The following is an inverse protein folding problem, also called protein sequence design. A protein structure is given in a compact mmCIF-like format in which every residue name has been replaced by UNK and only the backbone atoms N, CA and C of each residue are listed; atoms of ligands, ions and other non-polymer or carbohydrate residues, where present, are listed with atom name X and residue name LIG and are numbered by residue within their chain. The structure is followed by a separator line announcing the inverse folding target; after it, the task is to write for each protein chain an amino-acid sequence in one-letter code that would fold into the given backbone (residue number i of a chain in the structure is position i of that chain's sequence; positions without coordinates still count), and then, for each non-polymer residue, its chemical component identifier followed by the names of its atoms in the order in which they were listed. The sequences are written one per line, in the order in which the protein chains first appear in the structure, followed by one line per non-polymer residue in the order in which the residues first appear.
data_IF_533278682940
#
_entry.id   IF_533278682940
#
_cell.length_a   1.000
_cell.length_b   1.000
_cell.length_c   1.000
_cell.angle_alpha   90.00
_cell.angle_beta   90.00
_cell.angle_gamma   90.00
#
_symmetry.space_group_name_H-M   'P 1'
#
loop_
_entity.id
_entity.type
_entity.pdbx_description
1 polymer ?
#
# COMPACT_ATOMS: atom_id res chain seq x y z
N UNK A 1 -17.29 -6.72 -25.05
CA UNK A 1 -16.53 -6.43 -24.08
C UNK A 1 -16.20 -4.85 -24.34
N UNK A 2 -16.83 -3.91 -23.48
CA UNK A 2 -17.24 -2.17 -23.85
C UNK A 2 -15.41 -2.30 -23.02
N UNK A 3 -14.53 -1.37 -23.84
CA UNK A 3 -13.51 -0.83 -23.22
C UNK A 3 -13.41 0.51 -23.29
N UNK A 4 -13.98 0.79 -21.90
CA UNK A 4 -14.32 1.71 -20.88
C UNK A 4 -12.78 2.18 -21.22
N UNK A 5 -12.39 3.46 -21.29
CA UNK A 5 -10.95 4.07 -20.92
C UNK A 5 -11.08 5.37 -20.83
N UNK A 6 -12.35 5.35 -19.57
CA UNK A 6 -12.74 6.80 -19.29
C UNK A 6 -13.69 6.58 -17.90
N UNK A 7 -13.48 7.41 -16.41
CA UNK A 7 -13.60 7.52 -15.11
C UNK A 7 -15.08 7.02 -15.77
N UNK A 8 -15.57 5.85 -14.38
CA UNK A 8 -17.09 5.71 -14.60
C UNK A 8 -17.78 6.08 -12.97
N UNK A 9 -18.71 6.18 -12.85
CA UNK A 9 -19.86 6.47 -11.67
C UNK A 9 -20.47 5.16 -11.70
N UNK A 10 -19.97 4.32 -12.30
CA UNK A 10 -21.15 2.95 -12.37
C UNK A 10 -20.99 1.90 -11.25
N UNK A 11 -21.57 0.77 -10.72
CA UNK A 11 -21.59 0.26 -9.54
C UNK A 11 -21.19 -1.51 -9.93
N UNK A 12 -21.50 -1.59 -10.93
CA UNK A 12 -21.14 -3.42 -11.02
C UNK A 12 -19.90 -3.39 -11.68
N UNK A 13 -18.64 -3.34 -11.23
CA UNK A 13 -17.73 -3.58 -11.28
C UNK A 13 -16.42 -5.00 -10.54
N UNK A 14 -16.38 -5.79 -11.04
CA UNK A 14 -15.73 -6.84 -10.17
C UNK A 14 -14.36 -6.28 -9.87
N UNK A 15 -13.65 -6.06 -8.52
CA UNK A 15 -12.90 -5.15 -7.90
C UNK A 15 -11.67 -6.29 -7.52
N UNK A 16 -11.73 -7.22 -7.11
CA UNK A 16 -10.61 -7.61 -6.95
C UNK A 16 -10.34 -9.59 -6.98
N UNK A 17 -11.80 -10.39 -6.89
CA UNK A 17 -12.18 -11.85 -7.38
C UNK A 17 -13.59 -11.60 -7.72
N UNK A 18 -13.49 -12.66 -8.37
CA UNK A 18 -15.06 -13.04 -9.15
C UNK A 18 -16.40 -12.70 -8.22
N UNK A 19 -15.96 -12.99 -6.46
CA UNK A 19 -16.83 -13.09 -6.00
C UNK A 19 -17.19 -11.75 -4.66
N UNK A 20 -16.76 -11.04 -5.38
CA UNK A 20 -16.93 -9.67 -4.88
C UNK A 20 -17.99 -8.52 -6.16
N UNK A 21 -19.28 -8.85 -6.40
CA UNK A 21 -19.44 -8.23 -7.15
C UNK A 21 -20.54 -6.99 -6.57
N UNK A 22 -20.54 -6.30 -6.73
CA UNK A 22 -20.98 -4.89 -6.48
C UNK A 22 -22.18 -4.51 -7.27
N UNK A 23 -23.33 -5.32 -6.55
CA UNK A 23 -24.97 -5.18 -7.30
C UNK A 23 -25.49 -4.32 -6.48
N UNK A 24 -24.99 -3.85 -5.39
CA UNK A 24 -26.12 -2.90 -4.57
C UNK A 24 -25.20 -1.73 -4.03
N UNK A 25 -25.48 -0.64 -3.87
CA UNK A 25 -24.93 0.95 -3.36
C UNK A 25 -24.18 0.57 -1.76
N UNK A 26 -24.89 -0.50 -1.02
CA UNK A 26 -24.45 -1.13 0.56
C UNK A 26 -22.41 -1.47 0.06
N UNK A 27 -22.47 -2.57 -0.84
CA UNK A 27 -21.43 -2.73 -1.21
C UNK A 27 -20.32 -2.32 -1.87
N UNK A 28 -20.95 -1.23 -2.88
CA UNK A 28 -19.79 0.23 -2.81
C UNK A 28 -19.70 0.91 -2.07
N UNK A 29 -19.60 1.38 -0.72
CA UNK A 29 -19.59 1.73 0.06
C UNK A 29 -18.31 1.27 1.18
N UNK A 30 -18.97 -0.20 1.47
CA UNK A 30 -17.70 -1.17 1.56
C UNK A 30 -16.55 -1.22 1.48
N UNK A 31 -16.65 -1.49 -0.57
CA UNK A 31 -15.61 -1.75 -1.20
C UNK A 31 -14.84 -0.15 -1.19
N UNK A 32 -15.35 0.98 -1.09
CA UNK A 32 -14.53 2.41 -0.72
C UNK A 32 -14.34 2.22 0.72
N UNK A 33 -14.89 1.28 1.81
CA UNK A 33 -13.99 1.75 3.18
C UNK A 33 -13.03 0.70 3.17
N UNK A 34 -13.18 -0.54 2.81
CA UNK A 34 -11.48 -1.58 2.73
C UNK A 34 -10.81 -0.35 1.84
N UNK A 35 -10.86 -0.31 0.74
CA UNK A 35 -9.86 0.41 -0.26
C UNK A 35 -9.49 1.91 0.39
N UNK A 36 -9.95 2.72 1.55
CA UNK A 36 -9.39 4.03 1.97
C UNK A 36 -9.03 3.21 3.26
N UNK A 37 -9.24 2.04 4.35
CA UNK A 37 -8.80 1.37 5.20
C UNK A 37 -7.21 0.88 4.69
N UNK A 38 -7.02 -0.13 3.05
CA UNK A 38 -6.11 -0.75 2.36
C UNK A 38 -4.98 0.87 2.24
N UNK A 39 -5.37 1.71 1.62
CA UNK A 39 -4.30 3.11 1.34
C UNK A 39 -3.80 3.72 2.42
N UNK A 40 -4.36 3.71 3.66
CA UNK A 40 -4.04 3.88 5.26
C UNK A 40 -3.17 2.73 5.61
N UNK A 41 -3.17 1.76 5.58
CA UNK A 41 -2.67 0.53 5.57
C UNK A 41 -0.87 0.42 4.78
N UNK A 42 -1.13 0.96 3.63
CA UNK A 42 -0.29 1.31 2.94
C UNK A 42 1.00 2.28 2.75
N UNK A 43 0.29 3.23 3.46
CA UNK A 43 1.59 4.46 4.10
C UNK A 43 1.74 3.84 5.62
N UNK A 44 1.05 3.42 6.52
CA UNK A 44 2.05 2.57 7.53
C UNK A 44 2.79 1.62 7.01
N UNK A 45 2.57 0.86 6.58
CA UNK A 45 3.82 -0.22 5.65
C UNK A 45 4.98 0.75 5.40
N UNK A 46 4.76 1.49 4.80
CA UNK A 46 6.18 2.65 4.13
C UNK A 46 6.51 3.69 5.54
N UNK A 47 6.16 3.66 6.46
CA UNK A 47 6.22 4.13 7.75
C UNK A 47 7.00 3.09 8.44
N UNK A 48 6.71 1.92 9.03
CA UNK A 48 7.38 0.66 9.13
C UNK A 48 8.49 0.83 9.08
N UNK A 49 8.55 0.12 7.61
CA UNK A 49 9.84 0.20 6.87
C UNK A 49 11.19 1.33 7.18
N UNK A 50 10.70 2.40 6.85
CA UNK A 50 11.31 3.49 7.42
C UNK A 50 11.91 3.64 8.86
N UNK A 51 10.81 3.35 9.90
CA UNK A 51 11.24 2.80 11.38
C UNK A 51 12.75 2.23 11.42
N UNK A 52 12.04 0.82 11.42
CA UNK A 52 13.01 -0.44 11.31
C UNK A 52 14.13 -0.44 11.08
N UNK A 53 14.39 0.14 9.41
CA UNK A 53 15.35 0.61 9.09
C UNK A 53 16.64 1.52 9.49
N UNK A 54 15.61 2.53 10.13
CA UNK A 54 16.35 3.22 11.06
C UNK A 54 16.79 2.87 12.11
N UNK A 55 15.68 2.30 12.87
CA UNK A 55 16.02 1.26 14.45
C UNK A 55 17.31 0.29 13.99
N UNK A 56 17.43 -0.48 13.09
CA UNK A 56 18.23 -1.65 13.11
C UNK A 56 19.92 -0.82 12.53
N UNK A 57 20.07 0.29 11.30
CA UNK A 57 21.30 1.44 11.39
C UNK A 57 21.65 1.89 12.40
N UNK A 58 20.76 1.91 13.46
CA UNK A 58 21.14 3.23 14.74
C UNK A 58 21.92 1.83 15.82
N UNK A 59 21.51 0.75 15.67
CA UNK A 59 22.40 -0.26 16.60
C UNK A 59 23.38 -1.25 16.30
N UNK A 60 23.79 -0.74 14.49
CA UNK A 60 24.75 -1.14 14.18
C UNK A 60 26.35 -0.65 14.21
N UNK A 61 27.22 -1.35 14.75
CA UNK A 61 28.44 -0.30 15.25
C UNK A 61 29.35 0.56 14.51
N UNK A 62 29.47 1.72 14.35
CA UNK A 62 30.20 2.53 13.66
C UNK A 62 31.59 2.19 13.23
N UNK A 63 31.78 1.06 13.74
CA UNK A 63 33.37 0.47 13.22
C UNK A 63 33.19 -0.77 12.77
N UNK A 64 31.92 -1.12 12.20
CA UNK A 64 31.57 -2.67 11.87
C UNK A 64 31.61 -2.05 10.33
N UNK A 65 32.96 -2.69 9.36
CA UNK A 65 32.79 -2.44 7.92
C UNK A 65 32.88 -4.04 7.25
N UNK A 66 31.83 -4.09 6.60
CA UNK A 66 31.67 -5.81 6.04
C UNK A 66 32.11 -5.50 4.68
N UNK A 67 32.26 -6.50 3.93
CA UNK A 67 32.45 -6.79 3.10
C UNK A 67 31.33 -6.28 2.04
N UNK A 68 31.29 -6.19 0.67
CA UNK A 68 29.99 -5.59 -0.06
C UNK A 68 28.97 -6.49 0.02
N UNK A 69 29.44 -7.55 0.03
CA UNK A 69 28.67 -9.38 -0.75
C UNK A 69 27.93 -9.67 1.42
N UNK A 70 28.94 -9.31 2.14
CA UNK A 70 28.30 -9.66 3.30
C UNK A 70 27.39 -8.78 3.97
N UNK A 71 27.61 -7.30 3.48
CA UNK A 71 26.55 -6.55 3.88
C UNK A 71 25.28 -6.68 3.56
N UNK A 72 25.06 -7.08 2.15
CA UNK A 72 23.72 -7.33 1.76
C UNK A 72 22.82 -8.53 2.62
N UNK A 73 23.18 -9.56 3.50
CA UNK A 73 23.05 -10.29 3.68
C UNK A 73 23.03 -9.87 5.61
N UNK A 74 23.34 -8.82 5.83
CA UNK A 74 23.27 -8.40 6.98
C UNK A 74 21.34 -7.83 7.59
N UNK A 75 21.16 -8.64 9.08
CA UNK A 75 20.12 -8.15 9.63
C UNK A 75 19.22 -6.84 8.60
N UNK A 76 19.51 -5.88 9.14
CA UNK A 76 18.90 -4.46 8.35
C UNK A 76 18.55 -4.60 7.19
N UNK A 77 19.33 -5.29 6.12
CA UNK A 77 19.37 -5.42 4.87
C UNK A 77 17.91 -6.35 4.51
N UNK A 78 18.19 -7.69 5.26
CA UNK A 78 17.13 -8.81 5.04
C UNK A 78 15.67 -8.28 5.95
N UNK A 79 15.53 -7.51 6.66
CA UNK A 79 14.05 -6.80 6.98
C UNK A 79 13.81 -5.87 6.57
N UNK A 80 14.69 -5.33 5.95
CA UNK A 80 14.37 -4.01 5.11
C UNK A 80 13.88 -4.84 4.02
N UNK A 81 14.19 -5.87 3.19
CA UNK A 81 13.90 -6.16 1.75
C UNK A 81 12.58 -7.26 1.81
N UNK A 82 12.00 -7.98 3.27
CA UNK A 82 10.92 -8.48 3.61
C UNK A 82 9.84 -7.71 3.62
N UNK A 83 10.38 -6.09 4.28
CA UNK A 83 8.74 -5.33 4.89
C UNK A 83 8.74 -4.36 3.44
N UNK A 84 9.68 -4.29 2.18
CA UNK A 84 9.60 -3.59 1.01
C UNK A 84 9.09 -4.75 0.08
N UNK A 85 9.44 -6.15 -0.17
CA UNK A 85 8.04 -7.22 -0.88
C UNK A 85 6.37 -7.09 0.00
N UNK A 86 6.56 -6.81 1.28
CA UNK A 86 5.48 -6.52 1.31
C UNK A 86 4.69 -5.03 1.10
N UNK A 87 5.26 -4.35 1.31
CA UNK A 87 4.77 -3.00 0.64
C UNK A 87 4.35 -2.80 -0.97
N UNK A 88 5.16 -4.08 -1.28
CA UNK A 88 5.05 -3.66 -2.93
C UNK A 88 4.18 -4.80 -3.51
N UNK A 89 3.66 -5.53 -2.27
CA UNK A 89 1.97 -6.60 -3.03
C UNK A 89 1.10 -5.23 -2.49
N UNK A 90 1.28 -4.58 -1.21
CA UNK A 90 -0.20 -3.77 -1.21
C UNK A 90 -0.12 -2.70 -1.91
N UNK A 91 0.77 -2.14 -2.28
CA UNK A 91 1.00 -1.12 -3.78
C UNK A 91 0.35 -1.59 -4.94
N UNK A 92 1.00 -2.58 -5.19
CA UNK A 92 -0.10 -3.33 -6.69
C UNK A 92 -1.26 -3.52 -6.12
N UNK A 93 -1.72 -4.33 -5.63
CA UNK A 93 -3.28 -4.23 -4.84
C UNK A 93 -4.09 -3.11 -5.51
N UNK A 94 -3.59 -1.78 -4.65
CA UNK A 94 -4.05 -0.79 -4.52
C UNK A 94 -4.26 -0.19 -6.34
N UNK A 95 -3.12 -0.27 -6.38
CA UNK A 95 -2.78 -0.22 -8.25
C UNK A 95 -3.59 -0.42 -8.73
N UNK A 96 -4.18 -2.43 -8.76
CA UNK A 96 -5.04 -2.79 -9.58
C UNK A 96 -6.79 -2.47 -9.02
N UNK A 97 -6.73 -1.53 -7.60
CA UNK A 97 -8.08 -1.08 -7.85
C UNK A 97 -8.17 0.20 -8.36
N UNK A 98 -7.52 0.78 -8.52
CA UNK A 98 -7.14 2.14 -9.70
C UNK A 98 -7.65 1.90 -10.84
N UNK A 99 -7.10 1.14 -11.37
CA UNK A 99 -7.10 0.30 -12.64
C UNK A 99 -8.80 -0.02 -13.19
N UNK A 100 -9.24 0.05 -12.31
CA UNK A 100 -11.22 -0.41 -12.24
C UNK A 100 -11.69 0.96 -12.65
N UNK A 101 -11.06 2.38 -13.37
CA UNK A 101 -11.42 3.36 -13.42
C UNK A 101 -13.03 3.93 -12.73
N UNK A 102 -12.99 3.45 -11.61
CA UNK A 102 -14.24 4.41 -10.90
C UNK A 102 -13.80 5.35 -9.62
N UNK A 103 -14.71 5.96 -10.23
CA UNK A 103 -14.04 7.90 -9.63
C UNK A 103 -14.35 7.71 -7.61
N UNK A 104 -15.26 6.25 -7.05
CA UNK A 104 -15.64 6.40 -6.19
C UNK A 104 -14.12 6.01 -5.29
N UNK A 105 -14.16 4.59 -5.56
CA UNK A 105 -12.49 3.84 -5.74
C UNK A 105 -11.76 4.71 -5.33
N UNK A 106 -10.64 5.75 -6.50
CA UNK A 106 -9.83 6.16 -6.74
C UNK A 106 -10.01 7.28 -5.73
N UNK A 107 -10.87 8.26 -5.41
CA UNK A 107 -11.10 8.91 -4.36
C UNK A 107 -10.53 8.81 -2.81
N UNK A 108 -11.26 7.42 -2.42
CA UNK A 108 -10.87 7.00 -1.56
C UNK A 108 -9.71 6.00 -1.34
N UNK A 109 -8.87 5.63 -2.45
CA UNK A 109 -7.26 5.51 -2.50
C UNK A 109 -6.49 6.95 -1.48
N UNK A 110 -7.19 7.73 -2.68
CA UNK A 110 -6.13 9.14 -2.65
C UNK A 110 -6.67 9.91 -1.28
N UNK A 111 -7.77 9.48 -0.73
CA UNK A 111 -8.20 9.55 0.76
C UNK A 111 -7.40 8.97 2.14
N UNK A 112 -7.22 7.78 1.65
CA UNK A 112 -6.70 6.73 2.61
C UNK A 112 -5.33 7.06 2.32
N UNK A 113 -4.79 6.89 1.32
CA UNK A 113 -3.31 7.98 1.05
C UNK A 113 -3.15 8.88 1.84
N UNK A 114 -3.26 10.02 1.86
CA UNK A 114 -3.97 11.54 1.87
C UNK A 114 -2.92 11.62 3.50
N UNK A 115 -4.66 10.81 3.97
CA UNK A 115 -5.03 10.79 5.89
C UNK A 115 -3.63 9.96 6.17
N UNK A 116 -3.66 8.93 5.47
CA UNK A 116 -2.74 7.99 6.23
C UNK A 116 -1.09 8.69 6.54
N UNK A 117 -0.30 9.26 5.18
CA UNK A 117 0.80 10.41 4.90
C UNK A 117 0.55 10.87 6.31
N UNK A 118 -0.56 11.57 5.93
CA UNK A 118 -0.59 12.71 7.67
C UNK A 118 -0.49 12.11 8.80
N UNK A 119 -1.01 11.33 8.94
CA UNK A 119 -0.75 11.11 10.27
C UNK A 119 0.99 10.27 10.84
N UNK A 120 1.28 9.25 9.83
CA UNK A 120 2.43 8.58 9.94
C UNK A 120 4.08 9.37 10.02
N UNK A 121 3.26 10.26 8.47
CA UNK A 121 4.63 11.04 8.53
C UNK A 121 4.62 12.56 9.25
N UNK A 122 3.42 12.43 9.52
CA UNK A 122 3.73 13.78 10.94
C UNK A 122 3.98 14.02 12.02
N UNK A 123 4.36 12.65 12.41
CA UNK A 123 4.52 11.91 13.77
C UNK A 123 6.14 11.75 13.69
N UNK A 124 7.21 11.73 12.93
CA UNK A 124 8.80 11.61 12.45
C UNK A 124 9.40 13.16 12.03
#
# INVERSE_FOLDING_TARGET
AEMWQFFHTKVDDIVLFEGWKVDQPSVMLLACAITFVAGIGFEFVKFARRKIVRALKQRQDPNYSPSPIAALFTAPHLVGTAFFALQLSVGYVLMLIVMTFSVWLCLAVIAGATIGFVIFDGRD
#
